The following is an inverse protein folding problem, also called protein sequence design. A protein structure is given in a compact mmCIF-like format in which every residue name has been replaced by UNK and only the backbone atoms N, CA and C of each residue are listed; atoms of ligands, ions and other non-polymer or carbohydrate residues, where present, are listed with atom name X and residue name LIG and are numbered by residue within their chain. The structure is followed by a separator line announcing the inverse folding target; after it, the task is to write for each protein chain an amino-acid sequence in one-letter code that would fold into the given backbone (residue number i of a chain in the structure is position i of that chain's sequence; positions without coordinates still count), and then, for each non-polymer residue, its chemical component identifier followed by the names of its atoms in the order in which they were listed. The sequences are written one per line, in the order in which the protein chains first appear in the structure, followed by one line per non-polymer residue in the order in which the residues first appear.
data_IF_523068604807
#
_entry.id   IF_523068604807
#
_cell.length_a   1.000
_cell.length_b   1.000
_cell.length_c   1.000
_cell.angle_alpha   90.00
_cell.angle_beta   90.00
_cell.angle_gamma   90.00
#
_symmetry.space_group_name_H-M   'P 1'
#
loop_
_entity.id
_entity.type
_entity.pdbx_description
1 polymer ?
#
# COMPACT_ATOMS: atom_id res chain seq x y z
N UNK A 1 16.77 18.41 11.30
CA UNK A 1 17.41 17.10 11.93
C UNK A 1 16.22 16.27 11.84
N UNK A 2 16.80 15.11 10.77
CA UNK A 2 15.76 14.05 10.58
C UNK A 2 16.15 12.79 10.98
N UNK A 3 14.88 12.52 12.25
CA UNK A 3 15.34 11.20 13.02
C UNK A 3 15.14 10.30 12.02
N UNK A 4 16.12 9.27 11.77
CA UNK A 4 15.56 8.23 10.87
C UNK A 4 14.76 6.83 12.00
N UNK A 5 13.41 6.77 12.13
CA UNK A 5 13.12 5.49 13.16
C UNK A 5 13.85 4.63 12.61
N UNK A 6 14.48 3.68 13.70
CA UNK A 6 14.88 2.99 13.76
C UNK A 6 13.86 1.64 14.40
N UNK A 7 13.18 0.93 13.38
CA UNK A 7 12.59 0.15 13.33
C UNK A 7 12.60 -1.45 14.57
N UNK A 8 14.19 -0.75 15.26
CA UNK A 8 14.65 -2.08 16.07
C UNK A 8 14.57 -1.87 17.39
N UNK A 9 13.71 -1.06 18.01
CA UNK A 9 13.19 -0.28 19.50
C UNK A 9 12.25 -1.77 20.27
N UNK A 10 12.21 -2.93 20.16
CA UNK A 10 11.83 -4.24 20.98
C UNK A 10 13.42 -4.06 21.62
N UNK A 11 12.81 -4.37 23.03
CA UNK A 11 14.04 -4.48 24.18
C UNK A 11 14.64 -6.24 23.50
N UNK A 12 15.68 -6.20 23.35
CA UNK A 12 16.22 -7.60 23.62
C UNK A 12 16.83 -8.12 24.85
N UNK A 13 15.92 -9.10 25.32
CA UNK A 13 16.60 -10.10 26.45
C UNK A 13 17.92 -10.70 25.77
N UNK A 14 18.58 -10.56 27.47
CA UNK A 14 20.01 -11.21 27.38
C UNK A 14 20.13 -12.62 26.48
N UNK A 15 21.35 -12.23 26.29
CA UNK A 15 22.15 -13.56 26.05
C UNK A 15 21.91 -14.77 25.75
N UNK A 16 22.25 -15.61 24.26
CA UNK A 16 22.45 -16.54 23.95
C UNK A 16 22.66 -16.75 22.56
N UNK A 17 23.66 -17.38 22.10
CA UNK A 17 24.61 -18.00 21.00
C UNK A 17 24.27 -17.16 19.52
N UNK A 18 24.96 -16.66 19.11
CA UNK A 18 24.94 -15.74 17.52
C UNK A 18 25.00 -17.31 16.80
N UNK A 19 23.56 -17.64 16.45
CA UNK A 19 22.98 -18.85 15.88
C UNK A 19 22.96 -17.72 14.61
N UNK A 20 23.16 -17.99 13.22
CA UNK A 20 22.68 -17.27 11.84
C UNK A 20 21.61 -17.85 11.67
N UNK A 21 20.76 -17.04 12.07
CA UNK A 21 18.79 -17.33 11.80
C UNK A 21 18.71 -17.07 10.78
N UNK A 22 18.41 -17.86 10.17
CA UNK A 22 17.53 -17.79 8.78
C UNK A 22 16.03 -17.02 9.22
N UNK A 23 16.11 -16.04 8.72
CA UNK A 23 15.01 -15.18 9.07
C UNK A 23 13.30 -16.10 8.90
N UNK A 24 12.82 -16.36 9.90
CA UNK A 24 11.51 -16.66 9.73
C UNK A 24 10.08 -16.27 8.92
N UNK A 25 10.69 -15.10 8.57
CA UNK A 25 9.63 -14.78 7.74
C UNK A 25 8.85 -15.11 6.39
N UNK A 26 9.22 -16.45 6.15
CA UNK A 26 8.81 -16.80 4.75
C UNK A 26 9.12 -16.69 3.63
N UNK A 27 10.20 -15.15 3.46
CA UNK A 27 10.80 -14.54 2.32
C UNK A 27 12.06 -14.32 2.73
N UNK A 28 12.60 -14.25 1.50
CA UNK A 28 14.37 -13.64 1.77
C UNK A 28 14.55 -12.43 1.73
N UNK A 29 15.18 -11.66 1.98
CA UNK A 29 15.53 -10.41 1.55
C UNK A 29 17.23 -10.18 1.81
N UNK A 30 17.63 -8.58 1.49
CA UNK A 30 18.82 -8.71 0.68
C UNK A 30 20.10 -9.41 1.72
N UNK A 31 19.28 -10.01 3.64
CA UNK A 31 20.73 -9.94 3.85
C UNK A 31 20.64 -11.48 3.73
N UNK A 32 20.47 -11.91 3.13
CA UNK A 32 19.72 -13.64 2.74
C UNK A 32 20.69 -14.14 1.62
N UNK A 33 21.22 -12.62 0.86
CA UNK A 33 21.90 -12.90 -0.68
C UNK A 33 23.58 -12.39 -0.86
N UNK A 34 24.42 -13.40 -1.12
CA UNK A 34 25.26 -12.65 -1.80
C UNK A 34 25.17 -11.56 -3.13
N UNK A 35 25.66 -10.33 -2.71
CA UNK A 35 25.45 -9.39 -4.08
C UNK A 35 27.04 -9.05 -4.17
N UNK A 36 27.71 -9.47 -3.76
CA UNK A 36 29.53 -8.77 -3.82
C UNK A 36 29.99 -9.44 -5.25
N UNK A 37 29.96 -8.38 -6.61
CA UNK A 37 30.73 -8.62 -8.05
C UNK A 37 29.28 -8.86 -8.82
N UNK A 38 28.00 -9.01 -8.20
CA UNK A 38 26.61 -9.57 -8.64
C UNK A 38 26.23 -8.26 -9.53
N UNK A 39 25.85 -8.54 -10.67
CA UNK A 39 25.03 -7.62 -11.18
C UNK A 39 23.29 -8.43 -10.93
N UNK A 40 22.24 -6.94 -10.09
CA UNK A 40 22.03 -7.39 -9.61
C UNK A 40 20.21 -6.63 -10.65
N UNK A 41 19.26 -7.54 -10.99
CA UNK A 41 18.32 -6.60 -11.46
C UNK A 41 17.34 -6.48 -10.47
N UNK A 42 17.06 -4.95 -10.60
CA UNK A 42 16.35 -4.55 -9.22
C UNK A 42 14.71 -3.99 -9.81
N UNK A 43 13.86 -4.64 -9.80
CA UNK A 43 12.34 -4.04 -9.90
C UNK A 43 12.06 -3.38 -8.55
N UNK A 44 12.00 -2.66 -9.87
CA UNK A 44 11.03 -0.86 -8.40
C UNK A 44 9.60 0.28 -9.26
N UNK A 45 9.32 0.70 -8.51
CA UNK A 45 8.13 1.55 -8.77
C UNK A 45 8.78 2.58 -8.87
N UNK A 46 9.08 3.72 -10.15
CA UNK A 46 9.17 4.45 -10.23
C UNK A 46 8.17 5.36 -11.41
N UNK A 47 6.96 5.33 -11.46
CA UNK A 47 6.00 5.65 -12.07
C UNK A 47 5.35 6.88 -11.21
N UNK A 48 5.50 7.94 -11.77
CA UNK A 48 5.74 9.10 -11.40
C UNK A 48 4.76 9.98 -11.84
N UNK A 49 4.24 10.87 -11.62
CA UNK A 49 3.51 11.62 -12.18
C UNK A 49 4.74 12.90 -12.96
N UNK A 50 3.90 13.37 -14.23
CA UNK A 50 4.64 13.94 -15.04
C UNK A 50 4.07 15.17 -16.08
N UNK A 51 4.52 16.55 -16.18
CA UNK A 51 3.92 17.64 -16.46
C UNK A 51 4.88 18.31 -17.47
N UNK A 52 4.52 18.20 -18.30
CA UNK A 52 5.03 18.99 -19.66
C UNK A 52 7.01 18.88 -19.96
N UNK A 53 6.83 17.31 -19.64
CA UNK A 53 8.04 16.30 -19.55
C UNK A 53 9.00 16.50 -18.58
N UNK A 54 8.39 16.82 -17.61
CA UNK A 54 9.39 16.79 -16.02
C UNK A 54 8.70 15.64 -14.74
N UNK A 55 9.65 15.63 -14.36
CA UNK A 55 8.64 14.71 -13.00
C UNK A 55 8.04 16.17 -12.29
N UNK A 56 7.02 15.95 -11.67
CA UNK A 56 6.66 16.93 -10.52
C UNK A 56 6.45 16.35 -8.85
N UNK A 57 6.99 15.19 -8.74
CA UNK A 57 7.12 14.37 -7.45
C UNK A 57 7.85 13.55 -7.71
N UNK A 58 9.24 13.02 -7.11
CA UNK A 58 10.39 12.24 -6.71
C UNK A 58 9.77 11.14 -5.62
N UNK A 59 8.93 11.24 -4.81
CA UNK A 59 8.57 10.57 -3.76
C UNK A 59 9.01 8.91 -4.09
N UNK A 60 8.37 8.32 -5.12
CA UNK A 60 8.51 6.97 -5.79
C UNK A 60 9.87 6.76 -5.80
N UNK A 61 10.55 7.58 -6.60
CA UNK A 61 12.18 7.80 -6.56
C UNK A 61 12.72 7.61 -5.39
N UNK A 62 12.36 8.45 -4.75
CA UNK A 62 13.43 8.51 -3.76
C UNK A 62 13.33 7.07 -2.64
N UNK A 63 11.97 7.03 -2.43
CA UNK A 63 11.70 5.55 -1.84
C UNK A 63 12.58 4.33 -1.84
N UNK A 64 13.20 4.16 -3.50
CA UNK A 64 13.69 2.96 -3.90
C UNK A 64 15.24 3.40 -3.35
N UNK A 65 15.52 4.57 -2.70
CA UNK A 65 17.56 4.73 -2.46
C UNK A 65 17.92 3.92 -1.38
N UNK A 66 17.02 3.43 -0.63
CA UNK A 66 17.99 2.59 0.78
C UNK A 66 18.36 1.46 -0.12
N UNK A 67 17.59 0.39 -1.36
CA UNK A 67 17.48 -0.77 -1.79
C UNK A 67 18.92 -0.34 -2.73
N UNK A 68 18.96 0.48 -3.34
CA UNK A 68 20.30 1.15 -4.35
C UNK A 68 21.37 0.87 -3.60
N UNK A 69 21.28 1.87 -2.41
CA UNK A 69 22.50 1.91 -1.98
C UNK A 69 22.87 0.80 -0.89
N UNK A 70 22.36 0.35 -0.64
CA UNK A 70 22.63 -1.52 0.06
C UNK A 70 23.09 -2.51 -1.06
N UNK A 71 22.84 -2.24 -2.05
CA UNK A 71 23.56 -3.44 -3.08
C UNK A 71 25.01 -2.71 -3.52
N UNK A 72 24.70 -1.39 -3.92
CA UNK A 72 26.05 -0.67 -4.25
C UNK A 72 27.64 -1.20 -3.15
N UNK A 73 27.00 -0.47 -1.67
CA UNK A 73 28.03 -0.62 -0.48
C UNK A 73 28.10 -1.90 -0.27
N UNK A 74 27.40 -3.21 -0.96
CA UNK A 74 28.20 -4.34 -0.68
C UNK A 74 28.91 -4.75 -1.95
N UNK A 75 28.55 -4.55 -2.77
CA UNK A 75 29.50 -4.33 -3.55
C UNK A 75 28.71 -4.88 -5.21
N UNK A 76 27.70 -5.27 -5.20
CA UNK A 76 26.46 -5.01 -6.26
C UNK A 76 26.54 -4.20 -7.45
N UNK A 77 26.07 -4.73 -8.64
CA UNK A 77 26.10 -3.53 -9.84
C UNK A 77 24.24 -3.74 -10.22
N UNK A 78 23.67 -2.47 -9.92
CA UNK A 78 22.17 -2.05 -9.90
C UNK A 78 21.90 -2.12 -11.18
N UNK A 79 20.78 -2.49 -11.56
CA UNK A 79 20.56 -2.69 -13.04
C UNK A 79 18.51 -2.21 -12.75
N UNK A 80 18.30 -1.32 -12.64
CA UNK A 80 16.75 -1.16 -12.22
C UNK A 80 15.81 -1.70 -13.67
N UNK A 81 15.01 -2.34 -13.46
CA UNK A 81 13.66 -2.65 -14.46
C UNK A 81 12.50 -1.85 -13.40
N UNK A 82 11.63 -1.29 -14.38
CA UNK A 82 10.68 -0.30 -14.06
C UNK A 82 9.13 -0.26 -15.23
N UNK A 83 8.15 -0.65 -14.84
CA UNK A 83 6.87 0.32 -15.73
C UNK A 83 7.07 1.56 -16.01
N UNK A 84 6.53 2.33 -16.59
CA UNK A 84 5.76 3.77 -16.71
C UNK A 84 4.44 3.19 -17.80
N UNK A 85 3.22 4.25 -16.72
CA UNK A 85 1.95 3.97 -17.27
C UNK A 85 1.39 2.70 -18.15
N UNK A 86 0.55 2.82 -18.70
CA UNK A 86 0.05 1.64 -19.48
C UNK A 86 -0.06 1.80 -21.25
N UNK A 87 1.44 1.62 -22.00
CA UNK A 87 1.48 1.11 -22.84
C UNK A 87 1.10 -0.06 -24.12
N UNK A 88 0.66 -0.98 -22.86
CA UNK A 88 -0.18 -2.02 -23.61
C UNK A 88 0.54 -2.68 -24.84
N UNK A 89 1.67 -3.05 -24.36
CA UNK A 89 2.84 -3.65 -25.20
C UNK A 89 3.57 -3.11 -26.70
N UNK A 90 2.94 -1.81 -26.26
CA UNK A 90 3.53 -0.78 -27.81
C UNK A 90 4.65 -0.31 -26.87
N UNK A 91 5.65 0.16 -28.01
CA UNK A 91 6.84 1.20 -28.15
C UNK A 91 6.06 2.83 -27.87
N UNK A 92 6.10 3.58 -26.97
CA UNK A 92 5.09 4.75 -27.13
C UNK A 92 6.50 5.92 -26.82
N UNK A 93 6.84 6.41 -27.27
CA UNK A 93 8.13 7.90 -26.60
C UNK A 93 7.69 8.39 -25.30
N UNK A 94 6.32 8.76 -25.83
CA UNK A 94 6.38 9.60 -24.28
C UNK A 94 5.52 8.93 -22.85
N UNK A 95 5.92 7.73 -23.38
CA UNK A 95 6.10 6.83 -22.17
C UNK A 95 7.50 6.35 -21.81
N UNK A 96 8.75 6.51 -22.76
CA UNK A 96 9.45 6.30 -22.35
C UNK A 96 10.33 6.17 -21.12
N UNK A 97 10.94 5.64 -20.26
CA UNK A 97 11.80 5.85 -18.73
C UNK A 97 13.17 6.74 -19.29
N UNK A 98 13.55 7.26 -20.46
CA UNK A 98 14.60 8.33 -20.40
C UNK A 98 14.03 9.52 -20.02
N UNK A 99 12.56 9.69 -19.52
CA UNK A 99 12.03 11.04 -19.08
C UNK A 99 12.44 11.31 -17.94
N UNK A 100 12.68 9.93 -17.12
CA UNK A 100 12.96 9.89 -15.75
C UNK A 100 13.98 9.70 -15.21
N UNK A 101 15.16 9.11 -15.99
CA UNK A 101 16.75 9.47 -15.69
C UNK A 101 17.30 10.42 -15.02
N UNK A 102 16.91 11.74 -15.89
CA UNK A 102 17.71 12.89 -15.19
C UNK A 102 17.02 12.84 -13.66
N UNK A 103 15.87 12.68 -13.48
CA UNK A 103 15.25 13.14 -11.74
C UNK A 103 15.70 11.69 -11.33
N UNK A 104 16.08 10.45 -11.83
CA UNK A 104 16.19 9.56 -10.92
C UNK A 104 17.68 9.82 -10.65
N UNK A 105 19.09 9.85 -11.38
CA UNK A 105 20.49 10.24 -11.51
C UNK A 105 20.47 11.52 -10.05
N UNK A 106 19.58 12.84 -10.36
CA UNK A 106 19.50 13.88 -9.68
C UNK A 106 19.04 13.20 -7.66
N UNK A 107 18.30 12.33 -7.79
CA UNK A 107 17.61 11.78 -6.61
C UNK A 107 18.44 10.79 -5.61
N UNK A 108 19.26 9.97 -6.82
CA UNK A 108 19.87 8.86 -6.21
C UNK A 108 21.67 9.73 -5.89
N UNK A 109 21.82 10.86 -6.58
CA UNK A 109 22.97 11.06 -6.31
C UNK A 109 24.18 10.86 -6.72
N UNK A 110 23.89 9.87 -7.98
CA UNK A 110 24.73 8.71 -8.60
C UNK A 110 24.35 9.13 -10.44
N UNK A 111 25.30 8.63 -11.30
CA UNK A 111 25.69 8.78 -12.09
C UNK A 111 24.33 7.38 -13.18
N UNK A 112 22.91 8.03 -13.95
CA UNK A 112 22.63 7.25 -14.48
C UNK A 112 22.30 6.63 -15.74
N UNK A 113 23.23 5.68 -16.43
CA UNK A 113 22.89 4.70 -17.62
C UNK A 113 21.81 4.38 -18.52
N UNK A 114 21.10 4.97 -19.03
CA UNK A 114 20.21 4.75 -19.60
C UNK A 114 20.02 3.71 -20.89
N UNK A 115 19.42 2.35 -20.68
CA UNK A 115 19.32 1.84 -21.97
C UNK A 115 17.69 1.66 -23.00
N UNK A 116 17.85 1.91 -23.89
CA UNK A 116 16.24 2.43 -24.85
C UNK A 116 15.63 0.87 -24.97
N UNK A 117 16.54 -0.35 -24.57
CA UNK A 117 16.12 -1.27 -24.98
C UNK A 117 16.19 -2.02 -23.18
N UNK A 118 15.13 -2.86 -22.90
CA UNK A 118 14.81 -3.93 -21.76
C UNK A 118 15.64 -5.05 -22.01
N UNK A 119 15.63 -6.21 -23.05
CA UNK A 119 16.35 -7.29 -23.09
C UNK A 119 17.30 -6.76 -24.31
N UNK A 120 18.76 -7.98 -24.44
CA UNK A 120 19.20 -8.08 -25.96
C UNK A 120 20.41 -7.53 -25.75
N UNK A 121 21.11 -7.55 -26.77
CA UNK A 121 22.72 -6.61 -26.88
C UNK A 121 22.96 -5.20 -26.54
N UNK A 122 21.52 -4.39 -26.98
CA UNK A 122 21.80 -3.24 -26.31
C UNK A 122 21.62 -3.03 -24.96
N UNK A 123 20.56 -3.70 -24.03
CA UNK A 123 20.27 -3.58 -22.84
C UNK A 123 21.97 -4.37 -22.24
N UNK A 124 22.70 -5.52 -22.23
CA UNK A 124 23.67 -5.61 -21.65
C UNK A 124 24.94 -4.90 -22.46
N UNK A 125 25.34 -4.07 -23.19
CA UNK A 125 26.09 -3.25 -23.65
C UNK A 125 26.18 -1.75 -22.80
N UNK A 126 24.64 -1.63 -22.77
CA UNK A 126 24.31 -0.49 -21.83
C UNK A 126 25.54 -1.16 -20.01
N UNK A 127 25.06 -2.27 -19.98
CA UNK A 127 25.24 -2.66 -18.55
C UNK A 127 26.94 -3.10 -18.37
N UNK A 128 27.33 -3.16 -19.57
CA UNK A 128 28.84 -3.25 -19.33
C UNK A 128 29.53 -2.20 -19.78
N UNK A 129 29.11 -0.74 -19.77
CA UNK A 129 29.24 0.58 -20.25
C UNK A 129 29.45 0.90 -18.85
N UNK A 130 28.87 1.08 -17.67
CA UNK A 130 27.94 1.55 -16.54
C UNK A 130 29.72 1.25 -15.60
N UNK A 131 29.95 2.13 -14.61
CA UNK A 131 31.58 1.97 -13.94
C UNK A 131 30.78 1.88 -12.72
N UNK A 132 31.88 1.28 -11.47
CA UNK A 132 31.37 1.35 -10.36
C UNK A 132 30.67 1.80 -9.99
N UNK A 133 29.48 1.77 -9.03
CA UNK A 133 28.73 2.83 -8.12
C UNK A 133 27.33 3.40 -8.98
N UNK A 134 27.81 3.16 -10.44
CA UNK A 134 26.44 3.71 -11.47
C UNK A 134 25.55 3.03 -11.68
N UNK A 135 24.24 3.44 -12.05
CA UNK A 135 23.03 2.24 -12.24
C UNK A 135 22.36 2.44 -13.11
N UNK A 136 22.26 1.56 -13.76
CA UNK A 136 21.57 1.19 -14.95
C UNK A 136 20.27 1.19 -15.09
N UNK A 137 19.91 2.21 -15.71
CA UNK A 137 17.94 2.07 -16.05
C UNK A 137 17.75 1.35 -17.38
N UNK A 138 17.06 0.49 -17.24
CA UNK A 138 16.36 -0.16 -18.89
C UNK A 138 15.29 0.46 -19.26
N UNK A 139 14.78 0.65 -20.40
CA UNK A 139 13.53 0.92 -21.17
C UNK A 139 12.08 0.38 -20.11
N UNK A 140 11.53 1.42 -20.43
CA UNK A 140 9.50 0.61 -19.91
C UNK A 140 9.32 -1.30 -20.13
N UNK A 141 9.12 -1.74 -19.03
CA UNK A 141 8.68 -3.39 -19.29
C UNK A 141 7.82 -3.72 -19.76
N UNK A 142 6.75 -2.93 -20.00
CA UNK A 142 5.60 -2.57 -20.55
C UNK A 142 5.17 -2.44 -22.14
N UNK A 143 6.37 -2.01 -22.59
CA UNK A 143 6.57 -1.87 -24.20
C UNK A 143 6.86 -3.39 -24.61
N UNK A 144 7.00 -4.35 -24.18
CA UNK A 144 6.94 -5.90 -24.48
C UNK A 144 5.47 -6.34 -24.51
N UNK A 145 4.81 -7.34 -24.85
CA UNK A 145 3.65 -7.43 -25.01
C UNK A 145 3.46 -8.92 -24.40
N UNK A 146 4.34 -9.30 -23.66
CA UNK A 146 4.83 -10.55 -22.96
C UNK A 146 4.53 -9.77 -21.36
N UNK A 147 5.09 -8.46 -20.94
CA UNK A 147 5.22 -8.27 -19.55
C UNK A 147 3.93 -8.61 -18.91
N UNK A 148 3.05 -8.14 -19.35
CA UNK A 148 2.10 -8.61 -18.32
C UNK A 148 1.20 -9.33 -18.69
N UNK A 149 1.74 -10.48 -19.38
CA UNK A 149 0.98 -12.21 -19.64
C UNK A 149 1.75 -12.72 -19.05
N UNK A 150 3.09 -12.44 -17.79
CA UNK A 150 4.02 -13.21 -17.40
C UNK A 150 4.80 -14.09 -18.40
N UNK A 151 5.00 -14.06 -19.53
CA UNK A 151 5.23 -14.65 -20.67
C UNK A 151 7.01 -15.11 -20.18
N UNK A 152 7.22 -16.31 -20.40
CA UNK A 152 8.44 -16.94 -19.91
C UNK A 152 9.82 -16.89 -20.89
N UNK A 153 9.17 -16.71 -21.84
CA UNK A 153 10.58 -15.90 -23.16
C UNK A 153 10.88 -14.80 -23.24
N UNK A 154 10.06 -14.07 -22.40
CA UNK A 154 10.62 -12.41 -22.25
C UNK A 154 11.08 -12.78 -20.98
N UNK A 155 10.89 -13.51 -20.02
CA UNK A 155 11.71 -13.48 -18.58
C UNK A 155 12.45 -14.03 -18.74
N UNK A 156 12.70 -14.90 -19.39
CA UNK A 156 14.56 -15.40 -19.25
C UNK A 156 15.16 -14.59 -20.57
N UNK A 157 14.68 -14.27 -21.27
CA UNK A 157 15.25 -12.71 -22.11
C UNK A 157 16.04 -11.83 -21.42
N UNK A 158 15.17 -11.25 -20.00
CA UNK A 158 15.67 -10.31 -19.26
C UNK A 158 16.64 -10.86 -17.72
N UNK A 159 16.72 -12.23 -17.61
CA UNK A 159 17.66 -13.44 -16.68
C UNK A 159 18.79 -13.26 -17.22
N UNK A 160 18.87 -13.11 -18.29
CA UNK A 160 20.58 -13.07 -19.16
C UNK A 160 20.95 -11.57 -18.96
N UNK A 161 20.20 -11.06 -18.35
CA UNK A 161 21.37 -9.46 -18.07
C UNK A 161 21.75 -9.56 -16.64
N UNK A 162 21.69 -10.29 -15.44
CA UNK A 162 21.78 -10.16 -14.23
C UNK A 162 21.89 -11.72 -13.39
N UNK A 163 22.07 -11.85 -12.92
CA UNK A 163 22.80 -13.02 -11.59
C UNK A 163 22.09 -12.77 -10.18
N UNK A 164 21.44 -12.13 -9.81
CA UNK A 164 20.06 -12.04 -8.79
C UNK A 164 19.32 -11.23 -9.09
N UNK A 165 17.94 -11.56 -8.67
CA UNK A 165 17.16 -10.67 -8.86
C UNK A 165 16.68 -9.95 -7.49
N UNK A 166 16.03 -8.55 -7.50
CA UNK A 166 15.44 -8.00 -6.32
C UNK A 166 14.34 -7.27 -6.56
N UNK A 167 13.15 -7.85 -5.87
CA UNK A 167 11.71 -7.06 -6.02
C UNK A 167 11.75 -5.89 -4.83
N UNK A 168 11.66 -5.23 -5.33
CA UNK A 168 11.28 -3.50 -4.49
C UNK A 168 10.38 -2.95 -4.90
N UNK A 169 9.32 -3.38 -5.77
CA UNK A 169 8.15 -2.73 -5.93
C UNK A 169 6.65 -3.36 -5.52
N UNK A 170 6.35 -3.32 -4.51
CA UNK A 170 5.09 -4.07 -3.90
C UNK A 170 3.50 -3.09 -4.45
N UNK A 171 3.54 -2.45 -4.97
CA UNK A 171 2.40 -1.97 -5.95
C UNK A 171 2.74 -2.65 -7.29
N UNK A 172 3.39 -3.35 -7.71
CA UNK A 172 3.20 -4.44 -8.75
C UNK A 172 2.98 -5.73 -8.12
N UNK A 173 3.35 -6.00 -6.85
CA UNK A 173 3.08 -7.71 -6.75
C UNK A 173 2.12 -7.96 -6.76
N UNK A 174 1.06 -7.96 -6.56
CA UNK A 174 -0.29 -8.45 -6.75
C UNK A 174 -0.58 -8.90 -8.24
N UNK A 175 0.23 -8.55 -9.10
CA UNK A 175 0.41 -9.45 -10.22
C UNK A 175 1.08 -10.15 -10.62
N UNK A 176 1.40 -11.24 -11.32
CA UNK A 176 1.88 -12.26 -12.14
C UNK A 176 2.76 -11.31 -13.41
N UNK A 177 3.75 -10.64 -13.37
CA UNK A 177 4.40 -10.02 -14.72
C UNK A 177 5.97 -11.00 -15.38
N UNK A 178 6.45 -10.46 -16.04
CA UNK A 178 7.66 -11.03 -16.82
C UNK A 178 9.08 -10.44 -15.83
N UNK A 179 8.82 -9.38 -15.31
CA UNK A 179 9.51 -8.68 -14.52
C UNK A 179 9.22 -8.56 -13.09
N UNK A 180 8.79 -9.52 -13.12
CA UNK A 180 8.04 -9.70 -11.22
C UNK A 180 8.31 -11.33 -10.79
N UNK A 181 7.50 -12.05 -11.06
CA UNK A 181 6.85 -13.43 -10.51
C UNK A 181 7.77 -14.32 -11.64
N UNK A 182 8.28 -13.73 -12.77
CA UNK A 182 8.94 -14.25 -14.10
C UNK A 182 10.04 -14.69 -13.41
N UNK A 183 10.89 -13.32 -13.45
CA UNK A 183 12.79 -13.35 -12.97
C UNK A 183 12.67 -13.88 -11.65
N UNK A 184 11.71 -13.75 -10.72
CA UNK A 184 12.09 -14.61 -9.38
C UNK A 184 11.90 -15.84 -9.38
N UNK A 185 11.36 -16.63 -10.17
CA UNK A 185 11.60 -18.02 -10.78
C UNK A 185 12.65 -18.07 -11.47
N UNK A 186 13.47 -17.45 -11.93
CA UNK A 186 14.65 -18.05 -12.72
C UNK A 186 16.02 -17.61 -12.39
N UNK A 187 15.65 -16.61 -10.89
CA UNK A 187 17.11 -16.00 -10.63
C UNK A 187 17.02 -16.46 -9.13
N UNK A 188 17.90 -16.72 -8.36
CA UNK A 188 18.07 -16.28 -7.04
C UNK A 188 17.25 -14.63 -6.58
N UNK A 189 16.38 -14.91 -5.52
CA UNK A 189 15.75 -13.99 -5.68
C UNK A 189 15.24 -13.29 -3.72
N UNK A 190 15.45 -11.90 -3.69
CA UNK A 190 15.21 -11.50 -2.47
C UNK A 190 14.08 -10.16 -2.66
N UNK A 191 13.61 -9.68 -1.37
CA UNK A 191 12.83 -8.47 -1.24
C UNK A 191 14.03 -7.30 -0.98
N UNK A 192 13.95 -6.06 -1.86
CA UNK A 192 14.37 -4.84 -1.40
C UNK A 192 14.21 -4.14 -0.17
N UNK A 193 14.23 -3.25 0.20
CA UNK A 193 14.51 -2.59 1.65
C UNK A 193 13.36 -1.98 1.50
N UNK A 194 12.57 -1.52 0.28
CA UNK A 194 11.10 -0.94 0.61
C UNK A 194 10.35 -2.24 0.52
N UNK A 195 10.30 -3.22 -0.30
CA UNK A 195 9.16 -4.14 -0.21
C UNK A 195 9.40 -4.95 1.21
N UNK A 196 10.63 -4.85 1.73
CA UNK A 196 10.86 -5.83 2.98
C UNK A 196 10.07 -4.77 4.16
N UNK A 197 10.25 -3.45 3.89
CA UNK A 197 9.33 -2.80 4.79
C UNK A 197 8.01 -2.71 4.50
N UNK A 198 7.19 -2.73 3.46
CA UNK A 198 5.85 -3.20 3.55
C UNK A 198 5.04 -4.67 4.12
N UNK A 199 6.44 -5.30 3.21
CA UNK A 199 6.23 -7.25 4.20
C UNK A 199 6.04 -6.88 5.59
N UNK A 200 6.79 -6.59 6.23
CA UNK A 200 7.01 -5.82 7.77
C UNK A 200 6.05 -5.56 8.62
N UNK A 201 5.47 -4.28 8.02
CA UNK A 201 4.31 -3.63 8.40
C UNK A 201 3.20 -4.63 8.26
N UNK A 202 3.24 -5.26 7.30
CA UNK A 202 1.55 -6.06 6.53
C UNK A 202 1.81 -6.94 7.74
N UNK A 203 2.61 -8.11 7.98
CA UNK A 203 3.05 -9.00 8.60
C UNK A 203 2.29 -8.63 10.52
N UNK A 204 3.47 -7.66 10.49
CA UNK A 204 3.02 -6.85 12.22
C UNK A 204 1.58 -6.43 11.92
N UNK A 205 0.42 -6.30 10.78
CA UNK A 205 -0.89 -5.65 11.21
C UNK A 205 -1.69 -6.97 11.19
N UNK A 206 -1.99 -7.41 10.27
CA UNK A 206 -2.45 -8.87 10.12
C UNK A 206 -2.23 -10.54 10.58
N UNK A 207 -0.48 -10.54 10.05
CA UNK A 207 -0.06 -11.78 9.88
C UNK A 207 -0.31 -12.41 11.35
N UNK A 208 0.68 -11.66 12.40
CA UNK A 208 0.79 -12.00 13.85
C UNK A 208 0.77 -10.67 14.41
N UNK A 209 -0.59 -9.89 14.51
CA UNK A 209 -0.69 -9.01 15.08
C UNK A 209 -0.79 -8.41 16.50
N UNK A 210 0.13 -7.63 17.37
CA UNK A 210 -0.41 -7.04 18.60
C UNK A 210 -1.96 -7.36 18.42
N UNK A 211 -2.79 -7.63 19.47
CA UNK A 211 -3.85 -8.01 20.07
C UNK A 211 -4.03 -6.89 20.91
N UNK A 212 -5.53 -6.11 21.10
CA UNK A 212 -6.85 -6.16 20.03
C UNK A 212 -6.20 -5.22 18.76
N UNK A 213 -6.91 -5.94 17.43
CA UNK A 213 -6.73 -5.28 16.44
C UNK A 213 -7.83 -4.23 15.60
N UNK A 214 -7.55 -3.46 15.34
CA UNK A 214 -9.18 -2.81 14.94
C UNK A 214 -8.48 -2.52 13.71
N UNK A 215 -10.08 -3.11 12.22
CA UNK A 215 -9.63 -2.09 11.12
C UNK A 215 -10.47 -1.16 11.28
N UNK A 216 -10.50 -0.29 9.92
CA UNK A 216 -11.21 0.58 9.17
C UNK A 216 -11.27 0.51 8.74
N UNK A 217 -12.51 0.55 8.02
CA UNK A 217 -12.71 0.05 6.38
C UNK A 217 -13.96 1.50 6.18
N UNK A 218 -13.54 2.36 5.38
CA UNK A 218 -14.42 3.27 4.37
C UNK A 218 -14.68 3.06 2.38
N UNK A 219 -15.52 3.35 2.41
CA UNK A 219 -15.87 3.63 0.88
C UNK A 219 -17.04 4.26 0.41
N UNK A 220 -17.74 4.07 -0.58
CA UNK A 220 -18.79 4.55 -1.68
C UNK A 220 -19.64 3.30 -1.29
N UNK A 221 -19.18 1.89 -1.55
CA UNK A 221 -20.09 0.71 -1.72
C UNK A 221 -19.30 -0.50 -1.39
N UNK A 222 -20.27 -0.95 -0.48
CA UNK A 222 -19.97 -2.65 0.32
C UNK A 222 -19.75 -3.82 -1.18
N UNK A 223 -20.43 -3.70 -2.40
CA UNK A 223 -20.03 -4.49 -3.36
C UNK A 223 -18.52 -4.57 -3.41
N UNK A 224 -17.64 -3.56 -3.51
CA UNK A 224 -16.51 -3.62 -3.91
C UNK A 224 -15.40 -3.88 -3.09
N UNK A 225 -15.88 -3.87 -1.89
CA UNK A 225 -14.62 -4.26 -0.79
C UNK A 225 -15.07 -5.70 0.30
N UNK A 226 -16.05 -6.75 -0.73
CA UNK A 226 -17.10 -7.67 -0.12
C UNK A 226 -15.92 -8.99 0.53
N UNK A 227 -14.91 -8.92 -0.25
CA UNK A 227 -13.86 -9.60 -0.02
C UNK A 227 -12.79 -9.87 1.10
N UNK A 228 -12.40 -8.46 1.21
CA UNK A 228 -11.95 -7.21 1.95
C UNK A 228 -12.30 -7.63 3.67
N UNK A 229 -14.22 -7.00 3.49
CA UNK A 229 -14.75 -7.54 4.80
C UNK A 229 -15.01 -8.41 5.13
N UNK A 230 -14.89 -9.73 4.29
CA UNK A 230 -15.78 -11.34 4.76
C UNK A 230 -13.67 -11.47 5.42
N UNK A 231 -12.77 -11.53 4.85
CA UNK A 231 -11.37 -11.43 5.42
C UNK A 231 -11.46 -10.94 6.57
N UNK A 232 -11.26 -9.20 6.93
CA UNK A 232 -11.23 -8.90 8.00
C UNK A 232 -12.13 -9.36 9.22
N UNK A 233 -13.30 -9.68 9.26
CA UNK A 233 -14.06 -9.96 10.33
C UNK A 233 -13.71 -11.29 11.08
N UNK A 234 -12.91 -11.97 10.41
CA UNK A 234 -12.62 -13.45 10.80
C UNK A 234 -11.00 -13.09 11.25
N UNK A 235 -10.30 -11.73 11.17
CA UNK A 235 -9.48 -11.71 11.75
C UNK A 235 -9.03 -10.13 12.60
N UNK A 236 -9.26 -9.52 12.78
CA UNK A 236 -9.54 -8.32 14.14
C UNK A 236 -10.47 -8.50 14.86
N UNK A 237 -10.22 -7.69 16.25
CA UNK A 237 -11.22 -7.67 17.10
C UNK A 237 -12.19 -6.95 17.41
N UNK A 238 -11.81 -5.64 16.48
CA UNK A 238 -13.12 -4.62 16.36
C UNK A 238 -12.82 -3.98 14.67
N UNK A 239 -14.27 -4.06 13.71
CA UNK A 239 -14.10 -3.54 12.06
C UNK A 239 -15.04 -1.57 12.38
N UNK A 240 -14.53 -1.03 12.58
CA UNK A 240 -15.06 0.08 11.89
C UNK A 240 -15.52 0.68 10.30
N UNK A 241 -16.77 0.23 10.49
CA UNK A 241 -17.01 0.68 8.88
C UNK A 241 -17.61 2.01 8.43
N UNK A 242 -17.18 3.08 7.41
CA UNK A 242 -17.25 4.17 7.51
C UNK A 242 -17.89 4.34 5.61
N UNK A 243 -18.59 5.86 5.56
CA UNK A 243 -19.30 6.35 4.41
C UNK A 243 -19.96 5.73 4.04
N UNK A 244 -20.30 5.40 2.78
CA UNK A 244 -21.41 5.05 2.11
C UNK A 244 -21.47 4.02 2.38
N UNK A 245 -20.74 3.41 2.75
CA UNK A 245 -20.87 1.59 2.83
C UNK A 245 -21.48 1.71 4.51
N UNK A 246 -20.99 2.51 5.44
CA UNK A 246 -22.05 2.33 6.88
C UNK A 246 -23.44 2.31 6.00
N UNK A 247 -23.90 3.65 5.48
CA UNK A 247 -24.98 3.42 5.02
C UNK A 247 -26.17 2.12 4.94
N UNK A 248 -25.30 1.65 3.69
CA UNK A 248 -26.00 0.29 3.62
C UNK A 248 -25.66 -0.92 4.56
N UNK A 249 -25.10 -0.18 5.78
CA UNK A 249 -25.11 -1.29 6.98
C UNK A 249 -26.59 -0.90 7.79
N UNK A 250 -26.36 0.25 7.79
CA UNK A 250 -27.80 0.86 8.63
C UNK A 250 -29.34 0.41 7.52
N UNK A 251 -29.21 0.84 6.88
CA UNK A 251 -30.24 0.28 5.66
C UNK A 251 -30.31 -1.78 5.83
N UNK A 252 -29.20 -2.32 6.15
CA UNK A 252 -29.36 -3.70 6.63
C UNK A 252 -29.82 -4.31 7.95
N UNK A 253 -30.16 -3.21 8.68
CA UNK A 253 -30.40 -3.18 10.16
C UNK A 253 -32.23 -2.32 10.46
N UNK A 254 -32.63 -2.17 9.09
CA UNK A 254 -33.59 -1.37 8.74
C UNK A 254 -33.95 -0.05 9.11
N UNK A 255 -32.88 1.19 9.17
CA UNK A 255 -32.61 1.95 9.43
C UNK A 255 -32.52 3.17 7.96
N UNK A 256 -33.76 3.81 8.06
CA UNK A 256 -33.82 4.69 7.12
C UNK A 256 -32.75 5.90 6.68
N UNK A 257 -32.24 6.10 5.61
CA UNK A 257 -30.71 6.90 5.45
C UNK A 257 -31.13 8.04 4.38
N UNK A 258 -32.42 8.55 4.03
CA UNK A 258 -32.97 9.50 3.46
C UNK A 258 -32.18 9.18 1.79
N UNK A 259 -31.68 10.31 1.15
CA UNK A 259 -31.03 10.03 -0.07
C UNK A 259 -29.45 9.75 -0.10
N UNK A 260 -29.14 9.03 0.95
CA UNK A 260 -27.76 9.10 0.98
C UNK A 260 -27.09 8.00 -0.16
N UNK A 261 -25.78 8.16 -0.33
CA UNK A 261 -25.73 6.70 -1.03
C UNK A 261 -25.62 5.67 -0.35
N UNK A 262 -26.28 4.79 -1.00
CA UNK A 262 -26.19 3.05 -0.52
C UNK A 262 -26.76 2.69 -1.05
N UNK A 263 -26.28 0.92 -1.23
CA UNK A 263 -26.38 -0.12 -2.20
C UNK A 263 -27.32 -0.94 -1.18
N UNK A 264 -28.55 -0.53 -1.58
CA UNK A 264 -30.16 -0.77 -0.94
C UNK A 264 -30.32 -2.51 -1.23
N UNK A 265 -29.32 -3.04 -2.16
CA UNK A 265 -29.53 -4.75 -2.90
C UNK A 265 -28.71 -5.17 -2.16
N UNK A 266 -27.82 -4.62 -1.86
CA UNK A 266 -26.70 -5.37 -0.91
C UNK A 266 -26.93 -5.40 0.82
N UNK A 267 -28.25 -5.14 1.27
CA UNK A 267 -28.56 -5.42 3.07
C UNK A 267 -28.66 -6.52 3.29
N UNK A 268 -29.35 -7.76 2.25
CA UNK A 268 -28.87 -9.26 2.54
C UNK A 268 -27.26 -9.41 2.91
N UNK A 269 -26.06 -9.34 2.10
CA UNK A 269 -25.20 -9.38 1.98
C UNK A 269 -24.22 -8.78 3.33
N UNK A 270 -24.41 -7.08 3.96
CA UNK A 270 -24.74 -7.17 4.86
C UNK A 270 -24.53 -7.15 5.92
N UNK A 271 -26.20 -8.02 5.98
CA UNK A 271 -26.81 -9.07 6.96
C UNK A 271 -25.63 -9.59 7.21
N UNK A 272 -25.70 -10.85 5.88
CA UNK A 272 -24.48 -11.80 6.60
C UNK A 272 -22.96 -11.75 7.16
N UNK A 273 -22.62 -10.28 6.83
CA UNK A 273 -21.02 -9.97 6.90
C UNK A 273 -21.61 -9.80 8.42
N UNK A 274 -22.63 -9.07 8.94
CA UNK A 274 -23.03 -9.01 10.47
C UNK A 274 -22.60 -9.93 11.25
N UNK A 275 -23.56 -11.12 10.89
CA UNK A 275 -23.76 -12.28 11.18
C UNK A 275 -22.40 -13.41 11.36
N UNK A 276 -21.45 -13.45 10.27
CA UNK A 276 -20.53 -13.34 10.06
C UNK A 276 -19.83 -13.12 11.28
N UNK A 277 -19.47 -11.89 11.16
CA UNK A 277 -18.45 -11.33 12.19
C UNK A 277 -18.81 -11.56 13.97
N UNK A 278 -20.21 -11.59 14.04
CA UNK A 278 -20.79 -12.07 15.60
C UNK A 278 -20.10 -13.53 15.97
N UNK A 279 -19.94 -14.03 14.57
CA UNK A 279 -19.73 -15.98 14.95
C UNK A 279 -18.42 -15.49 15.14
N UNK A 280 -17.40 -14.66 14.30
CA UNK A 280 -15.74 -14.67 14.46
C UNK A 280 -15.79 -14.20 15.66
N UNK A 281 -16.30 -13.61 16.63
CA UNK A 281 -16.05 -12.68 17.80
C UNK A 281 -15.71 -11.42 17.27
N UNK A 282 -16.25 -10.80 16.04
CA UNK A 282 -15.14 -9.21 15.63
C UNK A 282 -16.81 -8.37 15.91
N UNK A 283 -16.24 -7.06 16.73
CA UNK A 283 -17.41 -6.00 16.83
C UNK A 283 -17.34 -5.58 15.87
N UNK A 284 -18.25 -5.18 14.86
CA UNK A 284 -18.63 -4.46 13.89
C UNK A 284 -19.00 -3.08 14.59
N UNK A 285 -18.63 -1.95 14.30
CA UNK A 285 -18.64 -0.47 14.51
C UNK A 285 -19.16 0.40 13.95
N UNK A 286 -20.45 0.39 13.71
CA UNK A 286 -21.55 1.52 13.02
C UNK A 286 -21.52 3.14 13.51
N UNK A 287 -21.54 3.77 12.77
CA UNK A 287 -22.21 5.25 13.00
C UNK A 287 -23.33 5.22 14.29
N UNK A 288 -23.49 6.01 14.70
CA UNK A 288 -24.56 6.45 15.82
C UNK A 288 -24.98 7.54 15.69
N UNK A 289 -24.41 8.49 15.71
CA UNK A 289 -24.80 10.17 14.75
C UNK A 289 -24.29 10.77 13.53
N UNK A 290 -24.49 11.00 12.83
CA UNK A 290 -24.29 11.37 11.30
C UNK A 290 -24.69 12.70 10.92
N UNK A 291 -23.77 13.34 10.04
CA UNK A 291 -23.32 14.57 9.67
C UNK A 291 -24.27 14.55 7.96
N UNK A 292 -25.56 15.16 8.35
CA UNK A 292 -26.76 15.44 7.38
C UNK A 292 -26.59 16.70 6.26
N UNK A 293 -26.95 16.76 5.04
CA UNK A 293 -26.90 17.39 4.15
C UNK A 293 -27.97 17.49 3.03
N UNK A 294 -28.45 18.36 2.28
CA UNK A 294 -29.00 18.29 1.78
C UNK A 294 -28.52 18.43 -0.06
N UNK A 295 -27.28 18.96 -0.05
CA UNK A 295 -26.39 19.44 -0.91
C UNK A 295 -25.30 18.66 -0.89
N UNK A 296 -24.74 17.63 -2.27
CA UNK A 296 -23.33 17.20 -1.87
C UNK A 296 -22.65 18.49 -2.22
N UNK A 297 -21.91 19.28 -1.49
CA UNK A 297 -20.91 20.35 -1.96
C UNK A 297 -20.01 20.75 -0.58
N UNK A 298 -18.87 21.75 -1.13
CA UNK A 298 -18.16 22.08 0.27
C UNK A 298 -18.98 23.10 1.23
N UNK A 299 -19.41 23.01 2.08
CA UNK A 299 -19.75 24.23 3.33
C UNK A 299 -21.53 24.07 3.14
N UNK A 300 -22.03 23.27 2.60
CA UNK A 300 -23.16 22.86 2.31
C UNK A 300 -23.69 23.26 4.25
N UNK A 301 -25.16 23.57 4.33
CA UNK A 301 -25.76 23.77 5.71
C UNK A 301 -26.16 22.28 5.57
N UNK A 302 -25.63 22.17 7.05
CA UNK A 302 -25.70 20.53 7.69
C UNK A 302 -26.33 20.71 9.18
N UNK A 303 -26.93 19.48 9.66
CA UNK A 303 -27.22 19.02 11.00
C UNK A 303 -26.10 17.70 10.98
N UNK A 304 -26.08 17.50 12.30
CA UNK A 304 -26.08 16.87 13.14
C UNK A 304 -26.72 15.65 13.72
N UNK A 305 -27.62 14.69 13.65
CA UNK A 305 -28.60 13.89 13.46
C UNK A 305 -28.15 12.23 14.39
N UNK A 306 -29.18 12.03 15.17
CA UNK A 306 -29.01 10.39 15.33
C UNK A 306 -29.05 9.64 14.09
N UNK A 307 -28.06 8.29 13.84
CA UNK A 307 -27.90 7.93 12.67
C UNK A 307 -29.59 7.10 12.09
N UNK A 308 -30.50 6.96 13.19
CA UNK A 308 -31.52 6.04 12.80
C UNK A 308 -32.54 7.46 12.42
N UNK A 309 -32.39 8.91 12.71
CA UNK A 309 -32.92 10.26 12.32
C UNK A 309 -32.85 10.83 11.24
N UNK A 310 -31.97 10.27 10.00
CA UNK A 310 -31.92 11.10 8.81
C UNK A 310 -32.96 11.38 8.41
N UNK A 311 -33.12 13.20 8.07
CA UNK A 311 -34.51 13.38 7.30
C UNK A 311 -34.57 12.49 5.69
N UNK A 312 -35.77 12.53 4.81
CA UNK A 312 -35.82 11.61 4.03
C UNK A 312 -35.20 12.44 2.79
N UNK A 313 -35.11 13.63 2.91
CA UNK A 313 -34.82 14.83 1.75
C UNK A 313 -33.02 15.24 1.82
N UNK A 314 -32.29 14.64 3.13
CA UNK A 314 -31.19 14.71 3.33
C UNK A 314 -30.09 13.72 3.09
N UNK A 315 -28.70 13.74 3.16
CA UNK A 315 -27.76 12.79 2.52
C UNK A 315 -26.58 12.09 3.59
N UNK A 316 -26.63 11.69 4.19
CA UNK A 316 -25.62 11.04 5.34
C UNK A 316 -24.05 11.20 5.04
N UNK A 317 -23.28 12.62 4.93
CA UNK A 317 -21.64 12.82 4.33
C UNK A 317 -20.84 12.46 5.24
N UNK A 318 -20.93 12.60 6.68
CA UNK A 318 -20.16 12.30 7.48
C UNK A 318 -20.57 11.26 8.58
N UNK A 319 -19.60 10.89 9.51
CA UNK A 319 -19.92 10.24 10.95
C UNK A 319 -19.89 11.34 11.72
N UNK A 320 -21.08 11.21 12.82
CA UNK A 320 -20.70 12.59 13.28
C UNK A 320 -20.21 12.35 14.86
N UNK A 321 -19.86 13.39 15.47
CA UNK A 321 -19.30 13.42 16.49
C UNK A 321 -19.15 12.57 17.83
N UNK A 322 -20.37 12.16 18.41
CA UNK A 322 -20.27 10.60 19.21
C UNK A 322 -20.06 10.07 18.24
N UNK A 323 -19.71 9.44 16.76
CA UNK A 323 -19.25 8.39 16.39
C UNK A 323 -17.97 8.41 16.69
N UNK A 324 -17.13 9.41 16.14
CA UNK A 324 -15.66 9.24 16.01
C UNK A 324 -15.68 8.69 17.79
N UNK A 325 -15.89 9.89 19.04
CA UNK A 325 -15.56 9.49 20.25
C UNK A 325 -15.98 8.16 20.63
N UNK A 326 -16.74 7.32 19.54
CA UNK A 326 -16.66 5.72 19.90
C UNK A 326 -15.60 5.08 19.32
N UNK A 327 -15.36 5.80 17.92
CA UNK A 327 -13.60 5.16 17.66
C UNK A 327 -12.63 5.23 17.94
N UNK A 328 -12.49 6.58 18.56
CA UNK A 328 -11.01 6.89 19.24
C UNK A 328 -10.86 5.85 20.35
N UNK A 329 -12.64 5.80 21.34
CA UNK A 329 -12.25 4.42 22.47
C UNK A 329 -11.90 3.53 22.30
N UNK A 330 -12.06 3.20 20.84
CA UNK A 330 -11.98 1.53 20.21
C UNK A 330 -10.24 1.79 19.96
N UNK A 331 -9.68 2.46 19.61
CA UNK A 331 -8.45 2.75 19.09
C UNK A 331 -7.58 2.98 20.05
N UNK A 332 -7.83 3.55 21.63
CA UNK A 332 -7.15 3.61 23.09
C UNK A 332 -7.20 1.90 23.55
N UNK A 333 -8.40 1.29 22.72
CA UNK A 333 -8.37 -0.14 23.69
C UNK A 333 -7.70 -1.49 22.99
N UNK A 334 -7.35 -0.91 21.68
CA UNK A 334 -6.47 -1.83 20.46
C UNK A 334 -5.00 -1.41 20.80
N UNK A 335 -4.09 -2.14 20.40
CA UNK A 335 -2.99 -2.30 19.92
C UNK A 335 -2.54 -2.47 18.73
N UNK A 336 -3.38 -2.56 17.54
CA UNK A 336 -3.07 -2.57 16.43
C UNK A 336 -4.15 -2.29 15.56
N UNK A 337 -3.97 -0.88 14.44
CA UNK A 337 -4.67 -0.22 13.82
C UNK A 337 -4.70 -1.04 12.22
N UNK A 338 -5.69 -0.97 11.37
CA UNK A 338 -5.35 -1.09 10.02
C UNK A 338 -6.65 0.04 9.61
N UNK A 339 -6.09 0.92 8.33
CA UNK A 339 -6.97 1.92 7.74
C UNK A 339 -6.67 1.86 6.74
N UNK A 340 -8.37 1.63 5.66
CA UNK A 340 -8.71 1.65 4.62
C UNK A 340 -9.80 2.52 4.38
N UNK A 341 -9.51 3.51 3.62
CA UNK A 341 -10.80 4.01 3.09
C UNK A 341 -11.49 5.47 4.59
N UNK A 342 -11.83 6.82 3.90
CA UNK A 342 -12.27 7.16 4.80
C UNK A 342 -13.72 7.14 4.97
N UNK A 343 -14.07 8.05 6.52
CA UNK A 343 -15.16 7.92 7.03
C UNK A 343 -16.85 8.79 6.84
N UNK A 344 -16.27 9.77 6.06
CA UNK A 344 -17.03 10.44 5.20
C UNK A 344 -16.70 11.34 3.84
N UNK A 345 -17.03 11.93 3.60
CA UNK A 345 -16.94 12.70 1.73
C UNK A 345 -15.81 13.70 1.89
N UNK A 346 -14.90 13.09 2.83
CA UNK A 346 -13.29 14.21 2.99
C UNK A 346 -13.07 14.72 2.14
N UNK A 347 -13.53 14.61 0.98
CA UNK A 347 -13.21 15.73 -0.14
C UNK A 347 -13.41 16.90 0.14
N UNK A 348 -14.98 17.37 0.62
CA UNK A 348 -15.56 18.03 1.17
C UNK A 348 -15.33 18.71 2.61
N UNK A 349 -15.25 19.81 2.58
CA UNK A 349 -15.01 20.43 3.93
C UNK A 349 -16.39 20.64 4.01
N UNK A 350 -17.40 20.87 5.67
CA UNK A 350 -17.02 20.29 6.80
C UNK A 350 -16.39 18.27 7.14
N UNK A 351 -17.47 17.96 5.87
CA UNK A 351 -17.26 16.68 5.75
C UNK A 351 -16.08 15.78 5.74
N UNK A 352 -15.41 16.34 5.86
CA UNK A 352 -13.81 15.58 6.24
C UNK A 352 -13.97 15.49 8.16
N UNK A 353 -14.48 15.69 8.95
CA UNK A 353 -14.27 16.18 10.25
C UNK A 353 -13.92 14.65 10.63
N UNK A 354 -15.01 14.05 10.44
CA UNK A 354 -14.66 12.30 11.62
C UNK A 354 -13.32 12.09 10.91
N UNK A 355 -12.94 12.02 9.74
CA UNK A 355 -12.00 11.64 9.07
C UNK A 355 -10.57 12.22 9.88
N UNK A 356 -10.43 13.30 10.02
CA UNK A 356 -9.60 14.02 10.40
C UNK A 356 -9.37 13.63 12.04
N UNK A 357 -10.34 14.00 12.63
CA UNK A 357 -10.53 13.95 14.17
C UNK A 357 -10.02 12.53 14.62
N UNK A 358 -10.25 11.21 13.35
CA UNK A 358 -10.00 9.72 14.24
C UNK A 358 -8.39 9.50 13.69
N UNK A 359 -8.31 10.12 12.71
CA UNK A 359 -6.33 9.86 12.28
C UNK A 359 -5.62 10.84 13.35
N UNK A 360 -6.18 11.76 13.47
CA UNK A 360 -5.07 12.62 14.69
C UNK A 360 -4.99 11.97 15.94
N UNK A 361 -6.15 11.12 16.14
CA UNK A 361 -6.15 10.31 17.41
C UNK A 361 -5.43 9.17 17.16
N UNK A 362 -5.24 8.35 16.23
CA UNK A 362 -4.36 7.44 15.70
C UNK A 362 -3.46 7.81 15.65
N UNK A 363 -2.68 8.41 14.87
CA UNK A 363 -1.59 9.38 15.08
C UNK A 363 -0.90 9.74 16.45
N UNK A 364 -1.69 10.46 17.44
CA UNK A 364 -1.34 9.97 18.88
C UNK A 364 -0.75 9.10 19.52
N UNK A 365 -1.73 8.29 19.36
CA UNK A 365 -1.70 7.05 20.41
C UNK A 365 -0.48 5.95 19.34
N UNK A 366 -0.05 6.32 18.19
CA UNK A 366 1.11 5.80 17.59
C UNK A 366 2.13 6.53 18.24
N UNK A 367 2.59 7.79 18.30
CA UNK A 367 3.81 8.60 18.87
C UNK A 367 4.07 8.14 19.95
N UNK A 368 3.03 7.87 20.86
CA UNK A 368 2.95 7.46 22.19
C UNK A 368 3.12 6.01 22.55
N UNK A 369 3.42 5.13 21.37
CA UNK A 369 3.50 4.11 21.56
C UNK A 369 2.54 2.80 21.14
N UNK A 370 1.34 3.34 21.73
CA UNK A 370 0.00 2.52 22.16
C UNK A 370 -0.34 2.29 21.15
N UNK A 371 0.02 2.07 19.99
CA UNK A 371 -0.85 1.86 18.81
C UNK A 371 0.47 1.93 17.43
N UNK A 372 0.18 0.26 17.47
CA UNK A 372 0.87 -0.11 15.84
C UNK A 372 -0.07 0.20 14.68
N UNK A 373 -0.09 1.30 13.75
CA UNK A 373 -0.66 1.43 12.73
C UNK A 373 -0.71 1.92 11.32
N UNK A 374 -0.88 0.89 10.35
CA UNK A 374 -0.89 0.73 9.11
C UNK A 374 -1.81 1.36 8.18
N UNK A 375 -1.57 1.79 7.09
CA UNK A 375 -2.99 2.41 6.09
C UNK A 375 -2.29 2.19 4.72
N UNK A 376 -3.37 2.17 4.05
CA UNK A 376 -2.94 2.48 2.37
C UNK A 376 -4.29 2.68 1.68
N UNK A 377 -4.06 2.48 0.46
CA UNK A 377 -4.58 2.93 -0.51
C UNK A 377 -4.51 4.71 -1.39
N UNK A 378 -5.34 5.30 -1.94
CA UNK A 378 -5.34 5.97 -2.35
C UNK A 378 -5.93 7.51 -1.47
N UNK A 379 -7.18 7.21 -1.15
CA UNK A 379 -7.74 8.04 -0.76
C UNK A 379 -7.78 7.72 0.78
N UNK A 380 -7.36 7.28 1.38
CA UNK A 380 -6.64 6.80 3.07
C UNK A 380 -5.32 7.86 3.25
N UNK A 381 -4.28 7.54 2.11
CA UNK A 381 -3.48 8.42 2.28
C UNK A 381 -3.71 9.87 1.78
N UNK A 382 -3.79 10.04 1.21
CA UNK A 382 -4.85 11.81 0.90
C UNK A 382 -5.29 12.31 2.18
N UNK A 383 -6.26 11.39 2.38
CA UNK A 383 -7.22 12.00 3.73
C UNK A 383 -6.30 12.10 4.93
N UNK A 384 -5.35 11.47 5.24
CA UNK A 384 -4.21 10.60 6.46
C UNK A 384 -3.63 12.42 5.89
N UNK A 385 -2.54 12.58 4.94
CA UNK A 385 -1.90 13.98 4.57
C UNK A 385 -2.57 14.72 4.75
N UNK A 386 -4.13 15.31 4.59
CA UNK A 386 -5.28 16.29 4.47
C UNK A 386 -5.12 16.56 6.61
N UNK A 387 -5.71 15.60 7.67
CA UNK A 387 -5.68 15.71 8.69
C UNK A 387 -3.94 16.15 9.26
N UNK A 388 -2.84 16.06 8.34
CA UNK A 388 -1.42 16.30 8.73
C UNK A 388 -1.22 15.19 9.80
N UNK A 389 -1.42 14.22 9.77
CA UNK A 389 -1.33 12.12 10.46
C UNK A 389 -0.49 11.62 10.08
N UNK A 390 -0.80 11.70 8.45
CA UNK A 390 0.40 10.54 8.18
C UNK A 390 1.86 10.53 8.43
N UNK A 391 2.34 11.66 9.02
CA UNK A 391 3.95 11.12 9.52
C UNK A 391 4.06 10.31 10.47
N UNK A 392 3.07 10.60 11.42
CA UNK A 392 3.41 9.88 12.49
C UNK A 392 2.46 8.73 12.51
N UNK A 393 1.49 7.84 11.46
CA UNK A 393 1.68 6.09 11.44
C UNK A 393 2.96 5.64 11.48
N UNK A 394 2.59 4.07 11.95
CA UNK A 394 3.61 2.99 11.72
C UNK A 394 4.40 3.14 10.40
N UNK A 395 3.35 2.48 9.45
CA UNK A 395 3.67 2.43 8.21
C UNK A 395 2.71 2.95 7.37
N UNK A 396 3.15 3.69 6.42
CA UNK A 396 1.84 3.99 5.52
C UNK A 396 2.07 3.44 3.72
N UNK A 397 1.36 2.52 3.19
CA UNK A 397 1.93 1.44 2.03
C UNK A 397 1.22 2.61 0.92
N UNK A 398 2.02 2.40 -0.31
CA UNK A 398 1.49 3.72 -1.07
C UNK A 398 1.17 2.80 -2.68
N UNK A 399 1.13 1.43 -2.10
CA UNK A 399 0.63 0.20 -3.18
C UNK A 399 -0.74 -0.18 -3.17
N UNK A 400 -1.69 1.05 -3.25
CA UNK A 400 -3.10 0.51 -2.94
C UNK A 400 -3.78 -0.79 -3.61
N UNK A 401 -3.38 -1.02 -4.65
CA UNK A 401 -4.11 -2.41 -4.94
C UNK A 401 -3.45 -3.39 -4.57
N UNK A 402 -2.30 -3.46 -4.25
CA UNK A 402 -1.10 -5.35 -3.72
C UNK A 402 -1.75 -4.70 -2.32
N UNK A 403 -1.76 -3.58 -1.45
CA UNK A 403 -2.28 -3.38 -0.45
C UNK A 403 -3.53 -4.12 -0.30
N UNK A 404 -4.67 -3.80 -1.03
CA UNK A 404 -6.68 -4.40 -0.62
C UNK A 404 -6.34 -5.42 -0.98
N UNK A 405 -5.63 -6.40 -1.90
CA UNK A 405 -5.55 -7.59 -2.59
C UNK A 405 -4.91 -8.66 -1.05
N UNK A 406 -3.99 -8.02 -0.42
CA UNK A 406 -3.13 -8.62 0.52
C UNK A 406 -4.13 -8.22 1.90
N UNK A 407 -4.96 -7.50 2.39
CA UNK A 407 -5.88 -7.04 3.52
C UNK A 407 -6.90 -8.20 3.03
N UNK A 408 -7.60 -8.51 1.84
CA UNK A 408 -8.39 -9.31 1.41
C UNK A 408 -8.44 -11.38 1.45
N UNK A 409 -7.13 -11.33 2.09
CA UNK A 409 -6.50 -12.50 2.03
C UNK A 409 -5.81 -12.93 0.84
N UNK A 410 -5.81 -12.29 -0.20
CA UNK A 410 -4.82 -12.77 -1.46
C UNK A 410 -3.72 -13.17 -1.27
N UNK A 411 -3.03 -14.75 -2.05
CA UNK A 411 -1.80 -14.49 -2.56
C UNK A 411 -1.16 -13.14 -3.29
N UNK A 412 0.13 -12.80 -2.71
CA UNK A 412 0.25 -11.65 -4.10
C UNK A 412 1.54 -12.50 -4.84
N UNK A 413 1.60 -12.66 -6.24
CA UNK A 413 2.03 -13.73 -6.93
C UNK A 413 4.23 -13.35 -6.82
N UNK A 414 4.19 -11.89 -7.11
CA UNK A 414 5.65 -11.40 -6.67
C UNK A 414 5.93 -11.51 -5.31
N UNK A 415 4.86 -11.63 -4.48
CA UNK A 415 5.54 -11.50 -3.32
C UNK A 415 6.14 -13.34 -2.61
N UNK A 416 5.24 -14.40 -3.25
CA UNK A 416 4.63 -15.48 -3.20
C UNK A 416 6.05 -16.51 -3.89
N UNK A 417 6.98 -15.31 -4.78
CA UNK A 417 8.09 -16.27 -6.00
C UNK A 417 9.30 -15.54 -5.15
N UNK A 418 8.56 -15.08 -4.54
CA UNK A 418 10.15 -14.27 -3.15
C UNK A 418 10.72 -15.68 -2.21
N UNK A 419 9.75 -16.36 -2.01
CA UNK A 419 9.51 -17.62 -0.39
C UNK A 419 10.23 -18.86 -1.54
N UNK A 420 10.69 -19.14 -2.50
CA UNK A 420 10.92 -20.17 -3.17
C UNK A 420 12.70 -20.56 -2.64
#
# INVERSE_FOLDING_TARGET
MRRSVDLRGIPAETGGDISTGESDMGWKTLDDIGLAGKTVLVRVDINVPMEGGRVTDTTRIDKIRPTVEDIIVRGGRVVLLAHFDRPKGKVVPELSLSHIAGALEASLGRKVVFSPESIGTVATEAIASAGPGDVVLLENTRFHPGEEKNDPALAAEMAKLGDVFVNDAFSAAHRAHASTAGLAHLLPSAAGRLMEAELQALEAALGTPKRPVVAVVGGAKVSTKLDLLGNLVTKVDHLVIGGGMANTFLVAQGIEVGKSLAERDMADTAREILAKAKTAGCTIHLPVDVVVAREFKANADHDVVAADACPADAMILDAGPMSVAAIVKVFESSATLIWNGPLGAFELTPFDAATNAAAKSAAALTREGKLISVAGGGDTVSALNQAGAAEDFTFISTAGGAFLEWMEGKELPGVAALTA
#
